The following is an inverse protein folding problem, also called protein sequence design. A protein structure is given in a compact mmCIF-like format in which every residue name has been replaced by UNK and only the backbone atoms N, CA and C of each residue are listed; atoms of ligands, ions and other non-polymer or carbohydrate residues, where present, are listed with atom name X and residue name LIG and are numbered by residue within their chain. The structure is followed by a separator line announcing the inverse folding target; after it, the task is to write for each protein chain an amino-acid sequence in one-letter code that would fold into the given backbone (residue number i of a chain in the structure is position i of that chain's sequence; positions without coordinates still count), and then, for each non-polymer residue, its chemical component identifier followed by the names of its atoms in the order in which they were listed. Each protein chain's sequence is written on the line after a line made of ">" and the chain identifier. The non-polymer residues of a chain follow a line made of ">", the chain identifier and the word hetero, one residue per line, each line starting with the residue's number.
data_IF_317822468179
#
_entry.id   IF_317822468179
#
_cell.length_a   1.000
_cell.length_b   1.000
_cell.length_c   1.000
_cell.angle_alpha   90.00
_cell.angle_beta   90.00
_cell.angle_gamma   90.00
#
_symmetry.space_group_name_H-M   'P 1'
#
loop_
_entity.id
_entity.type
_entity.pdbx_description
1 polymer ?
#
# COMPACT_ATOMS: atom_id res chain seq x y z
N UNK A 1 -6.93 14.93 -29.79
CA UNK A 1 -7.00 13.90 -29.38
C UNK A 1 -6.05 13.37 -28.14
N UNK A 2 -5.95 13.35 -27.32
CA UNK A 2 -4.73 13.18 -26.42
C UNK A 2 -5.49 11.34 -26.18
N UNK A 3 -5.00 10.49 -26.47
CA UNK A 3 -5.03 8.83 -26.37
C UNK A 3 -5.22 8.54 -24.77
N UNK A 4 -6.41 8.38 -24.48
CA UNK A 4 -6.54 8.02 -22.68
C UNK A 4 -5.28 6.73 -22.47
N UNK A 5 -4.99 7.22 -21.57
CA UNK A 5 -3.63 6.64 -20.76
C UNK A 5 -4.45 5.07 -20.24
N UNK A 6 -3.72 4.07 -21.16
CA UNK A 6 -4.21 2.85 -20.02
C UNK A 6 -3.83 2.36 -19.08
N UNK A 7 -2.88 3.16 -18.16
CA UNK A 7 -2.39 3.05 -16.58
C UNK A 7 -3.74 3.89 -16.24
N UNK A 8 -3.99 2.87 -14.88
CA UNK A 8 -4.98 3.22 -13.78
C UNK A 8 -4.40 3.73 -12.77
N UNK A 9 -4.19 4.87 -12.24
CA UNK A 9 -3.51 5.33 -10.78
C UNK A 9 -4.04 4.48 -9.83
N UNK A 10 -3.68 3.54 -8.65
CA UNK A 10 -4.04 3.08 -7.74
C UNK A 10 -3.61 3.93 -6.47
N UNK A 11 -3.12 5.65 -6.25
CA UNK A 11 -2.49 5.34 -5.24
C UNK A 11 -3.12 6.09 -4.19
N UNK A 12 -3.31 6.27 -3.29
CA UNK A 12 -4.30 7.21 -2.01
C UNK A 12 -3.10 8.21 -2.36
N UNK A 13 -3.90 9.52 -2.62
CA UNK A 13 -2.71 11.12 -2.42
C UNK A 13 -2.67 11.75 -1.08
N UNK A 14 -1.54 11.93 -0.87
CA UNK A 14 -1.04 12.77 0.08
C UNK A 14 -1.46 14.12 0.39
N UNK A 15 -2.40 14.15 1.10
CA UNK A 15 -3.03 15.65 1.82
C UNK A 15 -3.15 15.86 3.19
N UNK A 16 -3.14 17.14 3.67
CA UNK A 16 -3.15 16.92 5.24
C UNK A 16 -4.66 16.58 5.41
N UNK A 17 -5.55 16.39 5.16
CA UNK A 17 -6.84 15.91 5.04
C UNK A 17 -6.89 14.16 4.58
N UNK A 18 -6.05 13.47 4.23
CA UNK A 18 -6.18 12.24 3.96
C UNK A 18 -6.15 11.35 5.12
N UNK A 19 -6.70 10.19 5.07
CA UNK A 19 -7.27 9.47 5.87
C UNK A 19 -5.92 8.80 7.07
N UNK A 20 -5.18 8.82 7.85
CA UNK A 20 -4.22 8.19 8.38
C UNK A 20 -4.84 7.59 9.63
N UNK A 21 -3.97 6.76 10.39
CA UNK A 21 -3.99 5.72 11.37
C UNK A 21 -4.16 6.69 12.59
N UNK A 22 -4.66 6.43 13.04
CA UNK A 22 -5.40 7.12 14.57
C UNK A 22 -4.21 7.26 15.83
N UNK A 23 -3.69 5.93 15.92
CA UNK A 23 -2.59 5.95 16.23
C UNK A 23 -1.20 6.50 16.18
N UNK A 24 -1.38 7.32 15.06
CA UNK A 24 0.13 7.77 14.14
C UNK A 24 0.43 9.16 14.82
N UNK A 25 1.24 8.99 15.90
CA UNK A 25 1.88 10.55 16.75
C UNK A 25 1.94 12.16 15.72
N UNK A 26 2.30 11.75 14.48
CA UNK A 26 2.61 12.65 13.48
C UNK A 26 1.15 12.99 12.60
N UNK A 27 0.32 14.12 12.40
CA UNK A 27 -0.06 14.43 11.48
C UNK A 27 0.25 14.00 10.33
N UNK A 28 -0.35 14.14 8.86
CA UNK A 28 0.47 14.67 8.16
C UNK A 28 0.22 16.23 7.47
N UNK A 29 1.05 16.80 7.23
CA UNK A 29 0.71 18.78 6.59
C UNK A 29 1.47 18.27 5.41
N UNK A 30 1.06 19.22 4.20
CA UNK A 30 0.79 19.54 3.42
C UNK A 30 1.24 21.21 3.24
N UNK A 31 2.12 21.92 2.85
CA UNK A 31 2.18 23.31 2.71
C UNK A 31 2.78 23.85 1.54
N UNK A 32 1.83 24.86 1.05
CA UNK A 32 2.84 25.63 -0.42
C UNK A 32 3.13 26.89 0.15
N UNK A 33 4.12 27.60 -0.17
CA UNK A 33 4.33 28.83 0.19
C UNK A 33 4.71 29.04 -1.74
N UNK A 34 4.54 30.48 -1.86
CA UNK A 34 5.08 31.48 -3.03
C UNK A 34 6.07 32.52 -2.11
N UNK A 35 6.60 32.50 -3.37
CA UNK A 35 7.89 33.38 -3.38
C UNK A 35 9.04 34.03 -4.54
N UNK A 36 8.86 35.05 -4.32
CA UNK A 36 9.63 35.52 -5.76
C UNK A 36 11.09 35.43 -5.52
N UNK A 37 11.75 35.04 -6.99
CA UNK A 37 13.06 34.78 -6.47
C UNK A 37 14.11 36.51 -6.40
N UNK A 38 14.94 36.01 -5.57
CA UNK A 38 15.50 37.61 -5.46
C UNK A 38 16.30 37.83 -7.05
N UNK A 39 15.87 39.23 -7.10
CA UNK A 39 16.52 40.01 -7.99
C UNK A 39 15.70 39.73 -9.40
N UNK A 40 14.85 39.00 -9.79
CA UNK A 40 13.59 39.03 -10.44
C UNK A 40 12.45 38.81 -10.56
N UNK A 41 11.40 39.31 -11.40
CA UNK A 41 10.00 39.48 -11.16
C UNK A 41 9.33 37.94 -11.10
N UNK A 42 9.70 36.77 -11.46
CA UNK A 42 9.20 35.32 -11.14
C UNK A 42 8.77 34.71 -9.74
N UNK A 43 8.02 34.43 -9.56
CA UNK A 43 7.44 33.60 -8.96
C UNK A 43 7.57 32.37 -8.39
N UNK A 44 7.72 31.46 -7.91
CA UNK A 44 8.16 30.07 -7.88
C UNK A 44 7.46 29.58 -6.91
N UNK A 45 6.98 28.80 -6.34
CA UNK A 45 5.84 27.68 -5.38
C UNK A 45 6.86 26.47 -5.24
N UNK A 46 6.75 26.69 -3.76
CA UNK A 46 8.10 24.87 -3.11
C UNK A 46 6.78 24.58 -2.40
N UNK A 47 6.39 23.58 -2.27
CA UNK A 47 5.51 22.51 -0.90
C UNK A 47 6.56 22.28 0.01
N UNK A 48 6.13 21.66 1.46
CA UNK A 48 6.65 21.16 2.14
C UNK A 48 6.11 19.90 3.12
N UNK A 49 6.31 18.70 2.80
CA UNK A 49 5.59 17.89 3.71
C UNK A 49 6.24 17.15 5.26
N UNK A 50 5.14 17.44 6.10
CA UNK A 50 5.45 16.37 6.95
C UNK A 50 4.78 15.48 7.05
N UNK A 51 5.34 14.30 6.99
CA UNK A 51 4.14 12.62 6.73
C UNK A 51 5.36 11.95 7.08
N UNK A 52 5.00 10.33 7.95
CA UNK A 52 5.57 9.52 8.24
C UNK A 52 5.70 8.48 6.70
N UNK A 53 6.65 7.34 6.98
CA UNK A 53 6.42 6.26 6.49
C UNK A 53 5.72 5.48 5.65
N UNK A 54 4.78 5.55 6.80
CA UNK A 54 2.92 4.65 6.34
C UNK A 54 1.90 5.78 5.89
N UNK A 55 2.13 6.82 5.61
CA UNK A 55 1.34 7.59 5.32
C UNK A 55 0.93 7.82 3.83
N UNK A 56 -0.49 7.62 3.17
CA UNK A 56 -0.57 7.22 1.90
C UNK A 56 -0.42 5.61 1.48
N UNK A 57 0.07 5.95 0.19
CA UNK A 57 0.39 4.69 -0.85
C UNK A 57 1.64 4.26 -0.35
N UNK A 58 1.86 3.26 0.73
CA UNK A 58 3.39 3.13 1.09
C UNK A 58 3.60 1.76 0.29
N UNK A 59 5.13 1.18 1.06
CA UNK A 59 5.77 -0.27 1.12
C UNK A 59 5.80 -0.09 2.30
N UNK A 60 5.66 -1.80 3.08
CA UNK A 60 6.73 -1.85 4.24
C UNK A 60 7.89 -2.88 3.85
N UNK A 61 9.10 -2.65 4.51
CA UNK A 61 9.93 -3.22 4.42
C UNK A 61 10.15 -4.38 5.81
N UNK A 62 10.91 -5.22 5.55
CA UNK A 62 10.94 -5.90 6.74
C UNK A 62 11.52 -5.33 8.00
N UNK A 63 12.15 -3.96 7.72
CA UNK A 63 12.34 -3.42 8.90
C UNK A 63 11.57 -2.78 10.16
N UNK A 64 10.47 -2.45 9.36
CA UNK A 64 8.83 -2.11 9.95
C UNK A 64 8.72 -2.83 11.74
N UNK A 65 8.95 -4.32 11.74
CA UNK A 65 8.94 -5.37 12.43
C UNK A 65 10.26 -5.77 12.78
N UNK A 66 10.96 -5.77 12.41
CA UNK A 66 12.49 -6.75 12.52
C UNK A 66 13.74 -5.38 12.79
N UNK A 67 13.99 -4.91 13.67
CA UNK A 67 15.13 -4.06 13.48
C UNK A 67 16.15 -4.05 12.92
N UNK A 68 16.87 -5.52 12.64
CA UNK A 68 17.56 -5.68 11.78
C UNK A 68 17.41 -6.42 10.24
N UNK A 69 15.87 -5.94 9.66
CA UNK A 69 15.44 -6.73 8.58
C UNK A 69 16.17 -5.43 7.69
N UNK A 70 15.85 -5.79 6.37
CA UNK A 70 16.09 -5.17 4.77
C UNK A 70 15.59 -4.27 4.66
N UNK A 71 15.75 -3.08 4.93
CA UNK A 71 15.59 -1.59 4.61
C UNK A 71 14.89 -1.11 3.19
N UNK A 72 14.09 -0.56 3.03
CA UNK A 72 13.14 -0.26 2.01
C UNK A 72 14.45 0.40 0.39
N UNK A 73 15.21 0.54 0.94
CA UNK A 73 16.20 1.09 -0.05
C UNK A 73 17.12 0.13 -0.43
N UNK A 74 16.94 -1.60 0.31
CA UNK A 74 17.34 -2.56 -0.54
C UNK A 74 16.67 -3.17 -1.16
N UNK A 75 15.07 -2.53 -1.14
CA UNK A 75 14.12 -3.56 -1.87
C UNK A 75 14.36 -3.75 -3.36
N UNK A 76 14.45 -5.03 -4.21
CA UNK A 76 14.87 -5.19 -5.24
C UNK A 76 13.82 -4.77 -6.31
N UNK A 77 14.13 -3.87 -7.56
CA UNK A 77 13.33 -2.73 -8.26
C UNK A 77 12.36 -3.76 -9.00
N UNK A 78 12.97 -4.82 -9.21
CA UNK A 78 11.96 -5.76 -9.79
C UNK A 78 10.99 -6.40 -8.75
N UNK A 79 10.60 -6.64 -7.69
CA UNK A 79 10.33 -7.09 -6.38
C UNK A 79 8.55 -6.35 -6.64
N UNK A 80 8.48 -5.17 -7.34
CA UNK A 80 6.97 -4.94 -7.23
C UNK A 80 7.29 -4.13 -8.57
N UNK A 81 7.53 -4.66 -10.25
CA UNK A 81 7.46 -4.30 -11.29
C UNK A 81 7.07 -5.75 -11.65
N UNK A 82 5.90 -5.67 -12.63
CA UNK A 82 5.54 -6.77 -13.48
C UNK A 82 4.41 -7.41 -13.34
N UNK A 83 3.98 -8.21 -13.76
CA UNK A 83 2.53 -9.13 -13.72
C UNK A 83 2.16 -9.22 -12.12
N UNK A 84 0.83 -8.45 -11.98
CA UNK A 84 0.24 -8.63 -10.70
C UNK A 84 -1.57 -9.22 -10.72
N UNK A 85 -2.16 -9.66 -10.04
CA UNK A 85 -3.47 -10.04 -10.06
C UNK A 85 -4.14 -9.48 -8.90
N UNK A 86 -5.07 -8.77 -9.21
CA UNK A 86 -6.14 -8.08 -8.56
C UNK A 86 -7.02 -9.41 -8.01
N UNK A 87 -7.48 -9.75 -6.86
CA UNK A 87 -8.60 -10.56 -5.90
C UNK A 87 -9.70 -10.03 -5.84
N UNK A 88 -10.44 -9.87 -6.02
CA UNK A 88 -11.81 -9.02 -5.25
C UNK A 88 -12.18 -10.35 -4.35
N UNK A 89 -12.11 -9.76 -3.21
CA UNK A 89 -12.33 -10.23 -1.94
C UNK A 89 -13.98 -10.00 -1.50
N UNK A 90 -15.09 -11.15 -1.22
CA UNK A 90 -16.42 -10.53 -0.70
C UNK A 90 -16.61 -10.72 0.57
N UNK A 91 -16.03 -11.76 1.51
CA UNK A 91 -16.16 -11.36 3.00
C UNK A 91 -15.49 -9.95 3.16
N UNK A 92 -16.16 -9.65 4.39
CA UNK A 92 -16.41 -7.88 4.81
C UNK A 92 -15.58 -7.91 5.98
N UNK A 93 -14.90 -9.10 6.53
CA UNK A 93 -14.46 -9.49 8.01
C UNK A 93 -13.29 -9.72 7.39
N UNK A 94 -12.57 -10.48 6.93
CA UNK A 94 -10.92 -10.66 6.42
C UNK A 94 -11.06 -11.56 5.58
N UNK A 95 -9.64 -11.56 4.99
CA UNK A 95 -8.77 -12.21 3.93
C UNK A 95 -8.42 -13.67 4.77
N UNK A 96 -9.39 -14.33 4.45
CA UNK A 96 -9.07 -16.09 4.93
C UNK A 96 -8.52 -17.04 4.12
N UNK A 97 -7.94 -18.10 4.13
CA UNK A 97 -7.69 -19.56 3.43
C UNK A 97 -9.00 -19.30 2.41
N UNK A 98 -9.85 -19.54 2.88
CA UNK A 98 -11.24 -19.70 1.99
C UNK A 98 -11.32 -19.48 0.91
N UNK A 99 -11.16 -17.49 0.93
CA UNK A 99 -11.32 -17.03 -0.06
C UNK A 99 -10.39 -17.19 -1.02
N UNK A 100 -8.88 -17.17 -0.69
CA UNK A 100 -8.20 -17.52 -1.31
C UNK A 100 -7.92 -19.05 -1.93
N UNK A 101 -8.39 -20.16 -1.85
CA UNK A 101 -8.31 -21.68 -1.97
C UNK A 101 -8.73 -21.96 -3.28
N UNK A 102 -9.73 -21.39 -3.94
CA UNK A 102 -10.35 -21.03 -5.48
C UNK A 102 -9.43 -20.18 -6.32
N UNK A 103 -8.28 -19.76 -6.20
CA UNK A 103 -7.36 -18.98 -6.52
C UNK A 103 -6.09 -19.62 -7.47
N UNK A 104 -5.79 -20.32 -7.18
CA UNK A 104 -4.79 -21.13 -7.51
C UNK A 104 -3.54 -20.18 -6.90
N UNK A 105 -3.37 -20.13 -6.47
CA UNK A 105 -2.02 -18.46 -6.18
C UNK A 105 -1.08 -19.78 -6.31
N UNK A 106 -0.12 -19.08 -7.08
CA UNK A 106 1.49 -19.65 -7.38
C UNK A 106 2.59 -18.80 -6.82
N UNK A 107 3.43 -19.75 -6.58
CA UNK A 107 4.83 -19.17 -5.61
C UNK A 107 4.98 -17.44 -6.50
N UNK A 108 5.74 -16.42 -6.26
CA UNK A 108 6.21 -15.77 -6.93
C UNK A 108 4.99 -14.25 -7.09
N UNK A 109 3.86 -15.16 -6.97
CA UNK A 109 2.73 -13.91 -7.69
C UNK A 109 2.67 -12.58 -6.57
N UNK A 110 2.35 -11.39 -7.34
CA UNK A 110 2.09 -10.39 -6.57
C UNK A 110 0.39 -10.21 -7.06
N UNK A 111 -0.19 -9.86 -5.80
CA UNK A 111 -1.43 -10.10 -5.40
C UNK A 111 -1.91 -9.04 -4.51
N UNK A 112 -2.89 -8.18 -5.25
CA UNK A 112 -3.20 -7.04 -4.64
C UNK A 112 -5.33 -7.58 -4.62
N UNK A 113 -5.36 -7.40 -3.31
CA UNK A 113 -6.68 -7.90 -2.32
C UNK A 113 -7.58 -6.25 -2.70
N UNK A 114 -8.47 -6.47 -3.95
CA UNK A 114 -9.72 -5.74 -4.03
C UNK A 114 -11.02 -5.65 -2.90
N UNK A 115 -11.73 -5.11 -2.00
CA UNK A 115 -12.28 -4.95 -0.49
C UNK A 115 -13.67 -3.87 -1.12
N UNK A 116 -14.38 -3.72 0.09
CA UNK A 116 -15.20 -2.87 0.35
C UNK A 116 -14.32 -1.96 0.50
N UNK A 117 -12.79 -2.15 1.64
CA UNK A 117 -12.19 -0.82 2.15
C UNK A 117 -11.78 0.45 0.82
N UNK A 118 -11.90 0.15 -0.74
CA UNK A 118 -11.80 1.12 -0.94
C UNK A 118 -12.92 2.17 -1.53
N UNK A 119 -13.90 2.09 -1.07
CA UNK A 119 -14.70 2.48 -1.05
C UNK A 119 -14.83 3.55 0.21
N UNK A 120 -14.12 2.81 1.52
CA UNK A 120 -14.21 4.28 2.63
C UNK A 120 -13.45 5.39 2.79
N UNK A 121 -12.15 5.24 1.61
CA UNK A 121 -11.50 6.39 0.86
C UNK A 121 -12.47 7.89 0.96
N UNK A 122 -13.63 7.41 0.79
CA UNK A 122 -15.17 8.54 0.07
C UNK A 122 -15.33 9.03 1.04
N UNK A 123 -15.56 8.04 2.49
CA UNK A 123 -16.20 8.85 3.78
C UNK A 123 -15.29 9.92 4.72
N UNK A 124 -13.98 10.23 4.65
CA UNK A 124 -13.23 11.61 5.14
C UNK A 124 -13.03 11.07 6.12
N UNK A 125 -12.97 9.57 6.92
CA UNK A 125 -12.40 9.62 7.87
C UNK A 125 -11.97 7.73 8.28
N UNK A 126 -11.31 7.51 8.99
CA UNK A 126 -10.79 6.02 9.32
C UNK A 126 -12.17 5.22 9.51
N UNK A 127 -11.94 4.29 9.17
CA UNK A 127 -13.07 2.78 9.44
C UNK A 127 -12.33 1.90 10.22
N UNK A 128 -12.70 1.72 11.28
CA UNK A 128 -11.96 0.81 12.40
C UNK A 128 -11.85 -0.93 11.77
N UNK A 129 -13.37 -0.74 11.75
CA UNK A 129 -14.11 -2.28 11.09
C UNK A 129 -14.00 -2.38 9.54
N UNK A 130 -12.10 -2.65 8.74
CA UNK A 130 -11.86 -2.33 7.17
C UNK A 130 -11.39 -3.70 7.19
N UNK A 131 -11.60 -4.67 6.34
CA UNK A 131 -11.35 -5.54 5.87
C UNK A 131 -9.95 -5.61 6.52
N UNK A 132 -9.29 -6.97 6.70
CA UNK A 132 -7.94 -7.10 7.14
C UNK A 132 -7.64 -9.02 6.59
N UNK A 133 -6.61 -9.20 6.82
CA UNK A 133 -5.91 -10.42 6.17
C UNK A 133 -6.28 -11.29 7.82
N UNK A 134 -6.51 -12.24 7.71
CA UNK A 134 -6.58 -13.05 9.23
C UNK A 134 -5.49 -13.56 9.43
N UNK A 135 -4.97 -14.45 10.68
CA UNK A 135 -3.71 -14.54 10.67
C UNK A 135 -3.43 -15.98 9.87
N UNK A 136 -4.34 -16.76 9.65
CA UNK A 136 -4.15 -17.83 9.56
C UNK A 136 -4.65 -17.64 7.32
N UNK A 137 -4.78 -16.77 7.00
CA UNK A 137 -5.09 -15.96 5.75
C UNK A 137 -3.38 -15.38 5.21
N UNK A 138 -2.58 -15.18 6.45
CA UNK A 138 -1.50 -14.44 6.38
C UNK A 138 -0.49 -15.80 6.13
N UNK A 139 -0.39 -16.96 7.22
CA UNK A 139 -0.06 -18.28 6.95
C UNK A 139 -0.65 -18.81 5.28
N UNK A 140 -1.27 -18.91 5.05
CA UNK A 140 -1.72 -19.40 4.06
C UNK A 140 -0.90 -18.43 2.76
N UNK A 141 -0.86 -17.35 2.70
CA UNK A 141 -0.24 -16.42 1.91
C UNK A 141 1.29 -16.83 1.82
N UNK A 142 2.33 -16.68 2.68
CA UNK A 142 3.94 -17.12 2.90
C UNK A 142 3.42 -18.57 2.14
N UNK A 143 2.76 -19.81 3.07
CA UNK A 143 3.14 -21.28 2.04
C UNK A 143 2.73 -21.30 0.68
N UNK A 144 2.03 -19.99 0.21
CA UNK A 144 2.37 -19.98 -1.33
C UNK A 144 2.91 -19.18 -1.97
N UNK A 145 4.00 -18.96 -0.86
CA UNK A 145 5.21 -18.14 -1.12
C UNK A 145 4.89 -16.57 -2.36
N UNK A 146 3.84 -16.44 -1.75
CA UNK A 146 3.73 -14.87 -3.03
C UNK A 146 4.71 -14.16 -2.95
N UNK A 147 4.78 -13.26 -3.69
CA UNK A 147 6.34 -12.02 -3.52
C UNK A 147 5.85 -10.75 -2.88
N UNK A 148 4.53 -10.19 -3.57
CA UNK A 148 4.01 -8.97 -2.72
C UNK A 148 2.41 -9.17 -2.78
N UNK A 149 1.86 -8.67 -1.43
CA UNK A 149 0.65 -8.51 -1.22
C UNK A 149 0.14 -6.69 -1.20
N UNK A 150 -0.53 -6.77 -1.91
CA UNK A 150 -1.19 -5.32 -1.42
C UNK A 150 -2.44 -4.98 -1.13
N UNK A 151 -3.35 -4.36 -0.53
CA UNK A 151 -4.53 -4.20 0.38
C UNK A 151 -5.05 -2.50 0.08
N UNK A 152 -6.29 -2.95 -0.38
CA UNK A 152 -6.93 -1.63 -0.37
C UNK A 152 -7.45 -0.86 0.70
N UNK A 153 -6.70 -0.65 1.84
CA UNK A 153 -6.58 0.16 2.55
C UNK A 153 -5.38 0.39 3.65
N UNK A 154 -5.55 1.31 5.33
CA UNK A 154 -4.30 1.93 5.33
C UNK A 154 -3.25 0.63 6.45
N UNK A 155 -3.82 -0.41 6.46
CA UNK A 155 -2.90 -1.64 6.84
C UNK A 155 -3.78 -2.83 6.25
N UNK A 156 -2.85 -4.22 6.51
CA UNK A 156 -3.00 -5.56 5.99
C UNK A 156 -3.81 -6.11 7.07
N UNK A 157 -3.20 -5.69 8.63
CA UNK A 157 -3.91 -6.33 9.72
C UNK A 157 -4.89 -5.52 10.51
N UNK A 158 -5.19 -5.90 11.64
CA UNK A 158 -7.02 -5.62 12.08
C UNK A 158 -6.18 -4.81 13.11
N UNK A 159 -7.33 -3.85 13.00
CA UNK A 159 -7.09 -2.47 13.87
C UNK A 159 -7.43 -2.53 15.10
N UNK A 160 -8.48 -3.26 15.34
CA UNK A 160 -9.08 -4.02 16.45
C UNK A 160 -8.75 -5.11 17.13
N UNK A 161 -7.71 -5.98 16.64
CA UNK A 161 -6.91 -7.60 17.39
C UNK A 161 -5.89 -6.66 16.59
N UNK A 162 -5.17 -6.58 18.18
CA UNK A 162 -3.36 -6.25 17.89
C UNK A 162 -2.61 -7.11 17.64
N UNK A 163 -2.90 -8.58 18.60
CA UNK A 163 -2.30 -9.83 18.61
C UNK A 163 -2.51 -10.00 16.64
N UNK A 164 -3.19 -10.04 15.81
CA UNK A 164 -3.46 -9.99 14.67
C UNK A 164 -2.27 -8.93 13.79
N UNK A 165 -3.25 -7.75 13.63
CA UNK A 165 -1.96 -6.85 13.77
C UNK A 165 -0.85 -7.03 13.24
N UNK A 166 0.03 -7.50 14.48
CA UNK A 166 1.48 -7.75 14.51
C UNK A 166 1.17 -9.06 14.20
N UNK A 167 0.84 -10.27 14.25
CA UNK A 167 1.44 -11.31 13.76
C UNK A 167 1.27 -11.75 12.36
N UNK A 168 -0.07 -10.72 11.35
CA UNK A 168 0.22 -10.54 10.21
C UNK A 168 1.54 -9.53 9.45
N UNK A 169 2.07 -9.33 10.11
CA UNK A 169 3.11 -8.15 9.58
C UNK A 169 4.30 -8.93 9.58
N UNK A 170 4.55 -9.61 10.84
CA UNK A 170 5.60 -10.20 10.94
C UNK A 170 5.34 -12.00 9.92
N UNK A 171 4.74 -12.41 9.71
CA UNK A 171 4.30 -13.41 9.21
C UNK A 171 4.68 -13.17 7.43
N UNK A 172 4.32 -12.09 7.23
CA UNK A 172 4.55 -11.42 5.89
C UNK A 172 5.67 -10.66 5.50
N UNK A 173 6.26 -9.69 5.94
CA UNK A 173 7.40 -9.38 5.74
C UNK A 173 8.49 -9.51 6.20
N UNK A 174 8.72 -10.46 7.19
CA UNK A 174 9.55 -11.71 8.02
C UNK A 174 10.02 -12.81 6.89
N UNK A 175 9.09 -12.85 5.85
CA UNK A 175 9.03 -14.41 5.13
C UNK A 175 9.55 -13.55 3.27
N UNK A 176 9.83 -11.91 4.04
CA UNK A 176 10.31 -11.28 2.71
C UNK A 176 9.59 -10.79 1.46
N UNK A 177 8.30 -10.88 1.87
CA UNK A 177 6.89 -10.56 1.04
C UNK A 177 6.36 -9.14 1.73
N UNK A 178 7.14 -8.58 0.22
CA UNK A 178 6.79 -7.07 0.35
C UNK A 178 5.35 -6.67 0.26
N UNK A 179 4.96 -5.73 1.06
CA UNK A 179 3.42 -5.44 1.43
C UNK A 179 3.31 -4.12 0.92
N UNK A 180 2.23 -3.56 0.39
CA UNK A 180 2.09 -2.59 -0.45
C UNK A 180 0.20 -1.94 0.66
N UNK A 181 0.45 -0.99 1.31
CA UNK A 181 -0.69 -0.51 1.89
C UNK A 181 -0.79 0.96 0.91
N UNK A 182 -2.84 1.13 1.49
CA UNK A 182 -3.29 2.53 1.00
C UNK A 182 -3.39 2.35 -0.19
N UNK A 183 -3.59 1.54 -1.45
CA UNK A 183 -3.98 1.53 -2.24
C UNK A 183 -5.77 1.72 -2.77
N UNK A 184 -6.20 2.43 -3.52
CA UNK A 184 -7.54 2.47 -4.09
C UNK A 184 -7.75 1.58 -5.29
N UNK A 185 -8.08 1.06 -4.58
CA UNK A 185 -9.10 -0.35 -6.42
C UNK A 185 -10.45 -0.33 -6.55
N UNK A 186 -10.82 0.77 -6.09
CA UNK A 186 -12.38 1.00 -6.58
C UNK A 186 -12.63 1.17 -8.40
N UNK A 187 -12.16 1.74 -9.21
CA UNK A 187 -11.95 1.83 -10.50
C UNK A 187 -11.10 0.43 -10.89
N UNK A 188 -10.63 -0.40 -10.73
CA UNK A 188 -10.25 -1.48 -10.88
C UNK A 188 -10.77 -2.90 -10.65
N UNK A 189 -11.12 -3.76 -12.17
CA UNK A 189 -11.83 -4.89 -11.84
C UNK A 189 -10.99 -6.30 -11.20
N UNK A 190 -11.65 -7.26 -10.48
CA UNK A 190 -10.88 -8.30 -10.48
C UNK A 190 -9.96 -8.92 -12.04
N UNK A 191 -8.80 -9.47 -11.76
CA UNK A 191 -8.03 -9.83 -13.01
C UNK A 191 -6.76 -9.51 -13.15
N UNK A 192 -5.66 -10.08 -14.24
CA UNK A 192 -4.37 -9.56 -14.60
C UNK A 192 -3.90 -8.04 -15.24
N UNK A 193 -2.97 -7.02 -14.42
CA UNK A 193 -2.49 -5.98 -14.45
C UNK A 193 -0.92 -6.47 -14.89
N UNK A 194 -0.11 -5.26 -15.56
CA UNK A 194 1.15 -5.09 -15.03
C UNK A 194 1.39 -3.86 -14.03
N UNK A 195 1.69 -4.09 -12.95
CA UNK A 195 2.18 -3.03 -11.87
C UNK A 195 3.15 -2.87 -11.71
N UNK A 196 3.36 -1.15 -11.59
CA UNK A 196 4.61 -0.58 -11.77
C UNK A 196 4.39 0.39 -9.65
N UNK A 197 4.98 -0.07 -9.10
CA UNK A 197 5.05 0.46 -7.56
C UNK A 197 5.93 0.82 -6.59
N UNK A 198 6.70 1.90 -7.48
CA UNK A 198 8.64 2.28 -7.07
C UNK A 198 7.87 3.14 -5.42
N UNK A 199 8.81 2.79 -4.41
CA UNK A 199 8.88 3.46 -2.87
C UNK A 199 9.95 4.94 -3.58
N UNK A 200 9.82 5.89 -2.74
CA UNK A 200 11.00 6.97 -2.64
C UNK A 200 12.17 5.98 -2.11
N UNK A 201 13.65 6.37 -2.12
CA UNK A 201 14.67 5.54 -1.34
C UNK A 201 15.04 6.62 -0.45
N UNK A 202 14.23 5.77 0.72
CA UNK A 202 14.86 6.21 1.92
C UNK A 202 15.79 5.45 2.71
N UNK A 203 17.02 5.70 2.60
CA UNK A 203 18.11 5.27 3.22
C UNK A 203 17.88 4.71 4.56
N UNK A 204 17.98 3.36 4.79
CA UNK A 204 17.35 2.63 6.40
C UNK A 204 15.91 2.87 6.22
N UNK A 205 15.33 3.23 5.74
CA UNK A 205 13.70 3.41 6.08
C UNK A 205 13.11 2.27 6.26
N UNK A 206 12.07 2.24 6.97
CA UNK A 206 11.21 0.97 7.42
C UNK A 206 10.50 0.77 6.12
N UNK A 207 9.55 1.21 5.84
CA UNK A 207 8.67 1.64 4.76
C UNK A 207 8.87 3.06 3.57
N UNK A 208 8.21 3.20 2.69
CA UNK A 208 8.48 4.61 1.85
C UNK A 208 7.34 4.59 1.36
N UNK A 209 6.91 6.33 1.08
CA UNK A 209 5.81 6.32 0.01
C UNK A 209 5.77 5.60 -1.77
N UNK A 210 4.72 5.46 -2.49
CA UNK A 210 4.88 4.90 -3.34
C UNK A 210 4.25 5.24 -4.58
N UNK A 211 4.60 5.84 -5.62
CA UNK A 211 3.33 5.64 -7.15
C UNK A 211 2.72 4.36 -7.34
N UNK A 212 1.76 4.22 -6.47
CA UNK A 212 1.32 2.71 -7.75
C UNK A 212 0.14 2.69 -8.82
N UNK A 213 0.54 2.19 -9.85
CA UNK A 213 -0.40 2.25 -11.12
C UNK A 213 -0.85 0.54 -11.77
N UNK A 214 -1.28 0.94 -11.99
CA UNK A 214 -1.97 -0.69 -12.85
C UNK A 214 -2.38 -0.22 -14.75
N UNK A 215 -1.92 -1.21 -15.36
CA UNK A 215 -2.53 -1.38 -17.12
C UNK A 215 -2.88 -2.97 -16.57
N UNK A 216 -4.06 -3.04 -17.56
CA UNK A 216 -4.45 -4.40 -17.89
C UNK A 216 -3.79 -5.45 -18.91
N UNK A 217 -3.13 -6.86 -18.16
CA UNK A 217 -2.62 -7.37 -19.35
C UNK A 217 -3.58 -7.76 -20.57
#
# INVERSE_FOLDING_TARGET
>A
MTAKSEWIDISYPLSKDMIHWPENPVPPSVESNTFTIKGSSVNVTMSQMTINTHHGTHIDAPRHFFPDGKTIDQMPVDAIMGPARVIEIKDIVSIKPEELADHNIQPGERILFKTVNSSYYQKGKFVEDFVYISTEGAHYLRDKKVSVIGIDYLAIGSFRDKENLVEVHKVLVGNGIWVIEAINLSAVKAGMYEIICLPIKIANGDAAQARAILRPL
#
